data_IF_506173830895
#
_entry.id   IF_506173830895
#
_cell.length_a   1.000
_cell.length_b   1.000
_cell.length_c   1.000
_cell.angle_alpha   90.00
_cell.angle_beta   90.00
_cell.angle_gamma   90.00
#
_symmetry.space_group_name_H-M   'P 1'
#
loop_
_entity.id
_entity.type
_entity.pdbx_description
1 polymer ?
#
# COMPACT_ATOMS: atom_id res chain seq x y z
N UNK A 1 21.91 -25.53 -25.55
CA UNK A 1 20.38 -25.85 -25.16
C UNK A 1 20.81 -25.53 -23.31
N UNK A 2 21.09 -26.65 -22.68
CA UNK A 2 21.07 -26.80 -21.35
C UNK A 2 21.02 -25.66 -20.56
N UNK A 3 22.41 -24.59 -21.26
CA UNK A 3 22.89 -23.58 -20.52
C UNK A 3 21.59 -22.16 -20.86
N UNK A 4 20.50 -22.55 -21.61
CA UNK A 4 19.42 -21.52 -22.41
C UNK A 4 18.83 -21.48 -21.31
N UNK A 5 18.19 -23.33 -20.95
CA UNK A 5 17.21 -23.41 -20.19
C UNK A 5 17.64 -23.05 -18.70
N UNK A 6 18.66 -23.35 -18.57
CA UNK A 6 18.71 -22.70 -17.17
C UNK A 6 18.93 -21.17 -16.55
N UNK A 7 19.52 -20.42 -17.96
CA UNK A 7 18.93 -18.82 -18.15
C UNK A 7 17.45 -18.20 -17.72
N UNK A 8 16.67 -19.28 -18.88
CA UNK A 8 15.42 -18.85 -18.46
C UNK A 8 14.30 -19.48 -17.11
N UNK A 9 15.37 -20.10 -16.33
CA UNK A 9 14.61 -20.85 -15.49
C UNK A 9 14.99 -19.62 -14.12
N UNK A 10 16.45 -19.57 -14.31
CA UNK A 10 16.86 -18.35 -13.12
C UNK A 10 16.60 -16.74 -13.60
N UNK A 11 15.50 -16.19 -15.11
CA UNK A 11 14.78 -15.32 -15.01
C UNK A 11 13.84 -15.09 -14.40
N UNK A 12 12.51 -16.74 -14.38
CA UNK A 12 11.23 -17.22 -14.03
C UNK A 12 11.71 -17.00 -12.20
N UNK A 13 12.17 -17.06 -11.84
CA UNK A 13 13.00 -17.24 -10.15
C UNK A 13 13.03 -15.99 -9.74
N UNK A 14 13.40 -15.14 -10.69
CA UNK A 14 13.56 -13.26 -10.16
C UNK A 14 12.51 -12.68 -10.16
N UNK A 15 11.59 -13.18 -11.39
CA UNK A 15 10.43 -12.56 -11.89
C UNK A 15 9.23 -13.27 -10.41
N UNK A 16 9.84 -13.84 -10.26
CA UNK A 16 8.72 -14.38 -8.88
C UNK A 16 9.12 -13.96 -7.82
N UNK A 17 10.44 -13.58 -7.15
CA UNK A 17 10.68 -13.32 -6.49
C UNK A 17 10.16 -11.63 -6.17
N UNK A 18 10.33 -10.99 -7.44
CA UNK A 18 10.08 -9.74 -7.41
C UNK A 18 8.49 -9.75 -7.03
N UNK A 19 7.47 -10.32 -8.09
CA UNK A 19 5.96 -10.88 -7.97
C UNK A 19 6.15 -10.73 -6.19
N UNK A 20 6.25 -11.78 -5.75
CA UNK A 20 6.38 -12.24 -4.45
C UNK A 20 6.29 -11.29 -3.29
N UNK A 21 7.49 -9.93 -3.66
CA UNK A 21 7.77 -8.74 -3.00
C UNK A 21 6.75 -8.13 -2.81
N UNK A 22 6.39 -7.38 -4.19
CA UNK A 22 5.47 -6.79 -4.58
C UNK A 22 3.69 -7.31 -3.94
N UNK A 23 3.19 -8.66 -3.68
CA UNK A 23 2.05 -9.24 -3.24
C UNK A 23 1.86 -8.62 -1.84
N UNK A 24 3.62 -9.16 -0.99
CA UNK A 24 3.04 -9.11 0.27
C UNK A 24 3.28 -7.76 0.64
N UNK A 25 3.52 -6.91 0.29
CA UNK A 25 3.99 -5.19 0.25
C UNK A 25 1.84 -4.80 0.30
N UNK A 26 1.89 -5.58 -0.90
CA UNK A 26 0.11 -5.26 -1.14
C UNK A 26 -0.79 -5.58 0.58
N UNK A 27 -0.57 -6.87 0.65
CA UNK A 27 -1.28 -7.55 1.30
C UNK A 27 -0.83 -6.79 3.00
N UNK A 28 0.11 -6.59 3.43
CA UNK A 28 0.48 -5.71 4.64
C UNK A 28 0.15 -4.58 4.25
N UNK A 29 0.04 -3.68 3.10
CA UNK A 29 -1.01 -2.28 2.80
C UNK A 29 -2.47 -2.62 3.39
N UNK A 30 -2.76 -3.70 3.14
CA UNK A 30 -4.60 -4.01 3.26
C UNK A 30 -4.75 -4.31 4.81
N UNK A 31 -3.76 -5.07 5.07
CA UNK A 31 -4.45 -5.26 6.98
C UNK A 31 -3.73 -3.94 7.53
N UNK A 32 -2.87 -3.07 6.93
CA UNK A 32 -3.23 -1.78 7.95
C UNK A 32 -4.23 -0.80 7.49
N UNK A 33 -4.36 -0.61 6.61
CA UNK A 33 -5.95 -0.06 6.20
C UNK A 33 -6.73 -0.68 6.92
N UNK A 34 -7.29 -1.93 7.01
CA UNK A 34 -8.33 -2.46 7.77
C UNK A 34 -8.08 -2.11 9.30
N UNK A 35 -6.38 -2.45 10.10
CA UNK A 35 -6.52 -1.51 10.96
C UNK A 35 -6.63 -0.45 11.38
N UNK A 36 -6.20 0.56 10.62
CA UNK A 36 -6.91 1.99 10.27
C UNK A 36 -8.22 2.23 10.64
N UNK A 37 -9.28 1.57 9.95
CA UNK A 37 -10.55 1.36 10.40
C UNK A 37 -11.17 1.32 11.83
N UNK A 38 -10.67 0.47 12.69
CA UNK A 38 -10.49 0.05 14.03
C UNK A 38 -10.43 1.50 14.77
N UNK A 39 -9.03 1.86 14.66
CA UNK A 39 -8.42 3.21 15.16
C UNK A 39 -9.19 4.41 14.73
N UNK A 40 -9.97 4.44 13.59
CA UNK A 40 -10.75 6.16 13.15
C UNK A 40 -12.40 5.51 14.07
N UNK A 41 -12.51 4.85 14.63
CA UNK A 41 -13.82 4.92 15.31
C UNK A 41 -13.08 5.52 16.72
N UNK A 42 -12.19 5.49 17.03
CA UNK A 42 -11.31 6.22 18.46
C UNK A 42 -10.75 7.80 18.01
N UNK A 43 -10.75 7.94 16.92
CA UNK A 43 -10.50 9.35 16.59
C UNK A 43 -11.59 9.96 16.46
N UNK A 44 -12.91 9.00 16.11
CA UNK A 44 -13.93 9.68 15.84
C UNK A 44 -15.01 10.21 16.90
N UNK A 45 -14.33 9.85 18.22
CA UNK A 45 -14.81 10.16 19.44
C UNK A 45 -14.43 11.50 20.09
N UNK A 46 -12.93 12.15 19.37
CA UNK A 46 -12.33 13.06 20.01
C UNK A 46 -12.24 14.07 18.38
N UNK A 47 -13.07 13.71 17.42
CA UNK A 47 -13.38 14.89 16.33
C UNK A 47 -14.36 14.89 15.66
N UNK A 48 -15.07 16.21 15.93
CA UNK A 48 -16.12 16.79 15.64
C UNK A 48 -16.61 16.16 14.13
N UNK A 49 -15.99 16.53 13.24
CA UNK A 49 -16.11 16.07 12.16
C UNK A 49 -15.50 15.23 11.15
N UNK A 50 -16.36 14.01 10.45
CA UNK A 50 -15.40 13.14 9.54
C UNK A 50 -14.76 13.40 8.51
N UNK A 51 -15.10 14.63 7.67
CA UNK A 51 -14.30 15.28 6.86
C UNK A 51 -12.65 15.49 7.24
N UNK A 52 -12.93 16.19 8.22
CA UNK A 52 -11.31 16.73 8.86
C UNK A 52 -10.44 15.35 9.35
N UNK A 53 -11.27 13.75 9.06
CA UNK A 53 -9.97 13.25 9.03
C UNK A 53 -9.88 12.53 7.71
N UNK A 54 -10.88 13.12 6.85
CA UNK A 54 -10.87 12.82 5.06
C UNK A 54 -9.61 14.07 4.80
N UNK A 55 -9.45 14.91 5.47
CA UNK A 55 -8.61 16.08 4.57
C UNK A 55 -7.45 15.37 5.40
N UNK A 56 -7.23 15.47 6.30
CA UNK A 56 -5.67 14.95 7.02
C UNK A 56 -5.38 13.77 6.11
N UNK A 57 -6.25 12.74 5.82
CA UNK A 57 -5.73 11.49 5.19
C UNK A 57 -5.34 11.83 3.93
N UNK A 58 -6.37 12.78 3.33
CA UNK A 58 -5.54 13.22 1.82
C UNK A 58 -3.75 14.18 1.87
N UNK A 59 -3.89 14.51 3.02
CA UNK A 59 -2.58 15.32 2.99
C UNK A 59 -1.97 14.23 3.51
N UNK A 60 -1.98 13.21 4.30
CA UNK A 60 -0.75 12.83 4.80
C UNK A 60 -0.61 11.88 3.44
N UNK A 61 -1.56 11.46 2.69
CA UNK A 61 -1.08 10.83 1.03
C UNK A 61 -0.26 11.69 0.14
N UNK A 62 -0.79 13.01 -0.26
CA UNK A 62 0.10 13.81 -0.60
C UNK A 62 1.37 14.34 -0.33
N UNK A 63 1.62 13.98 1.00
CA UNK A 63 2.80 14.43 1.23
C UNK A 63 3.83 12.73 1.49
N UNK A 64 3.43 11.76 1.59
CA UNK A 64 3.99 10.88 1.37
C UNK A 64 4.43 10.58 -0.44
N UNK A 65 3.78 11.12 -1.12
CA UNK A 65 3.49 11.24 -2.87
C UNK A 65 4.87 12.65 -3.15
N UNK A 66 4.81 13.20 -2.22
CA UNK A 66 5.96 14.19 -2.21
C UNK A 66 7.13 13.82 -2.18
N UNK A 67 7.79 13.48 -0.54
CA UNK A 67 8.51 12.33 -0.38
C UNK A 67 9.36 11.52 -1.63
N UNK A 68 8.07 10.70 -2.23
CA UNK A 68 8.73 9.79 -3.00
C UNK A 68 9.08 10.32 -4.20
N UNK A 69 8.53 11.02 -4.43
CA UNK A 69 8.79 11.81 -5.86
C UNK A 69 10.17 13.01 -5.79
N UNK A 70 10.10 13.81 -4.74
CA UNK A 70 11.43 14.55 -4.22
C UNK A 70 12.95 13.77 -4.03
N UNK A 71 12.58 12.73 -3.67
CA UNK A 71 14.04 11.64 -3.43
C UNK A 71 14.15 11.33 -4.73
N UNK A 72 15.31 11.02 -5.11
CA UNK A 72 15.39 10.24 -6.22
C UNK A 72 15.89 8.46 -6.04
N UNK A 73 14.45 7.72 -5.15
CA UNK A 73 14.66 6.47 -4.71
C UNK A 73 14.92 5.90 -6.04
N UNK A 74 15.49 4.43 -5.57
CA UNK A 74 15.64 3.35 -6.11
C UNK A 74 14.41 2.66 -6.23
N UNK A 75 14.07 2.25 -7.76
CA UNK A 75 12.76 1.71 -8.53
C UNK A 75 11.69 1.13 -7.40
N UNK A 76 12.81 0.30 -7.21
CA UNK A 76 11.89 -1.10 -6.02
C UNK A 76 11.64 -0.54 -4.88
N UNK A 77 12.24 0.55 -4.59
CA UNK A 77 11.30 0.80 -3.01
C UNK A 77 10.21 1.97 -3.54
N UNK A 78 10.36 2.17 -4.38
CA UNK A 78 9.26 3.50 -5.39
C UNK A 78 7.67 2.55 -5.49
N UNK A 79 8.40 1.17 -6.35
CA UNK A 79 7.39 0.49 -5.96
C UNK A 79 7.04 -0.57 -4.79
N UNK A 80 7.36 -0.66 -3.87
CA UNK A 80 7.14 -1.48 -2.75
C UNK A 80 6.46 -0.05 -2.26
N UNK A 81 6.46 1.02 -1.84
CA UNK A 81 5.81 2.05 -1.24
C UNK A 81 4.26 2.46 -1.95
N UNK A 82 4.31 2.05 -3.19
CA UNK A 82 3.15 2.65 -3.72
C UNK A 82 2.06 1.23 -3.60
N UNK A 83 2.72 -0.16 -3.77
CA UNK A 83 1.72 -0.97 -3.87
C UNK A 83 1.39 -1.20 -2.39
N UNK A 84 2.07 -0.67 -1.26
CA UNK A 84 1.53 -0.37 -0.14
C UNK A 84 0.46 0.70 0.13
N UNK A 85 0.75 1.87 -0.55
CA UNK A 85 -0.07 3.11 -0.26
C UNK A 85 -1.48 2.21 -0.81
N UNK A 86 -1.80 2.06 -2.32
CA UNK A 86 -2.81 1.22 -2.89
C UNK A 86 -2.97 -0.21 -1.94
N UNK A 87 -2.69 -1.17 -0.98
CA UNK A 87 -3.18 -1.90 -0.12
C UNK A 87 -4.20 -1.24 0.95
N UNK A 88 -3.55 0.40 1.87
CA UNK A 88 -4.13 0.91 2.40
C UNK A 88 -5.40 1.58 2.13
N UNK A 89 -5.27 2.23 0.78
CA UNK A 89 -6.29 2.88 0.30
C UNK A 89 -7.80 2.20 0.32
N UNK A 90 -7.38 0.32 -0.35
CA UNK A 90 -8.21 -0.69 -0.66
C UNK A 90 -8.68 -1.34 1.00
N UNK A 91 -8.26 -1.07 1.87
CA UNK A 91 -8.13 -1.78 2.61
C UNK A 91 -9.52 -0.59 3.79
N UNK A 92 -9.34 0.85 3.30
CA UNK A 92 -9.99 1.59 4.19
C UNK A 92 -10.89 1.72 3.48
N UNK A 93 -11.34 1.77 2.12
CA UNK A 93 -12.95 1.67 1.36
C UNK A 93 -13.50 0.10 1.66
N UNK A 94 -12.58 -0.95 1.41
CA UNK A 94 -13.44 -2.33 2.12
C UNK A 94 -13.80 -2.00 3.55
N UNK A 95 -13.14 -0.89 4.30
CA UNK A 95 -14.07 -1.02 5.84
C UNK A 95 -14.93 0.12 5.76
N UNK A 96 -15.13 0.95 4.44
CA UNK A 96 -15.91 1.94 4.63
C UNK A 96 -16.92 1.39 3.82
N UNK A 97 -16.92 0.53 3.17
CA UNK A 97 -18.25 -0.07 2.91
C UNK A 97 -18.89 -1.19 3.43
N UNK A 98 -18.11 -1.89 4.03
CA UNK A 98 -18.84 -2.47 5.42
C UNK A 98 -19.54 -1.96 6.47
N UNK A 99 -19.09 -0.54 6.86
CA UNK A 99 -20.24 -0.12 7.39
C UNK A 99 -21.68 0.84 6.90
N UNK A 100 -21.58 0.69 5.33
CA UNK A 100 -22.70 1.17 4.58
C UNK A 100 -23.77 0.75 4.06
N UNK A 101 -23.94 -0.59 4.33
CA UNK A 101 -24.66 -1.46 4.65
C UNK A 101 -25.49 -1.93 5.28
#
# INVERSE_FOLDING_TARGET
MKQLLFLVKKRQQLKNYFFLKSACSFYFGLICGNLFGTFLNFLRNEIVWDGTVLIILILFFDFINFLVYKKKFQELYLTVVKNYQIGILIGLFIDAFKVGS
#
